data_IF_615046416686
#
_entry.id   IF_615046416686
#
_cell.length_a   1.000
_cell.length_b   1.000
_cell.length_c   1.000
_cell.angle_alpha   90.00
_cell.angle_beta   90.00
_cell.angle_gamma   90.00
#
_symmetry.space_group_name_H-M   'P 1'
#
loop_
_entity.id
_entity.type
_entity.pdbx_description
1 polymer ?
#
# COMPACT_ATOMS: atom_id res chain seq x y z
N UNK A 1 6.56 -10.12 -12.65
CA UNK A 1 5.32 -10.11 -12.58
C UNK A 1 4.83 -11.86 -12.11
N UNK A 2 3.85 -11.40 -11.28
CA UNK A 2 3.64 -13.01 -10.60
C UNK A 2 2.43 -13.43 -11.40
N UNK A 3 1.49 -14.50 -11.01
CA UNK A 3 1.16 -15.17 -12.24
C UNK A 3 0.07 -14.39 -12.58
N UNK A 4 -0.50 -14.48 -11.54
CA UNK A 4 -2.11 -13.33 -11.78
C UNK A 4 -2.08 -12.59 -12.35
N UNK A 5 -0.77 -11.54 -12.38
CA UNK A 5 -0.88 -10.30 -13.66
C UNK A 5 -0.60 -10.91 -15.36
N UNK A 6 0.28 -12.39 -14.87
CA UNK A 6 0.44 -12.52 -16.06
C UNK A 6 -0.49 -13.19 -17.23
N UNK A 7 -1.53 -13.48 -16.46
CA UNK A 7 -2.84 -14.17 -16.80
C UNK A 7 -3.77 -13.39 -17.18
N UNK A 8 -3.80 -11.97 -16.32
CA UNK A 8 -4.67 -11.05 -16.94
C UNK A 8 -4.06 -10.43 -18.06
N UNK A 9 -2.90 -10.47 -18.49
CA UNK A 9 -2.13 -9.77 -19.90
C UNK A 9 -2.54 -10.43 -20.58
N UNK A 10 -3.01 -12.01 -20.39
CA UNK A 10 -3.16 -12.66 -21.77
C UNK A 10 -4.96 -12.52 -21.63
N UNK A 11 -5.62 -12.49 -21.04
CA UNK A 11 -6.99 -12.76 -21.21
C UNK A 11 -7.50 -10.84 -20.21
N UNK A 12 -8.36 -11.01 -19.38
CA UNK A 12 -9.29 -9.92 -19.32
C UNK A 12 -8.66 -9.32 -17.90
N UNK A 13 -8.23 -7.69 -17.36
CA UNK A 13 -8.40 -7.00 -16.07
C UNK A 13 -10.01 -7.55 -15.72
N UNK A 14 -9.41 -8.33 -14.26
CA UNK A 14 -10.73 -8.65 -13.25
C UNK A 14 -10.79 -7.48 -12.75
N UNK A 15 -11.92 -6.49 -13.09
CA UNK A 15 -12.22 -5.38 -12.04
C UNK A 15 -13.53 -5.27 -11.00
N UNK A 16 -13.60 -4.45 -10.13
CA UNK A 16 -15.15 -4.19 -9.00
C UNK A 16 -16.12 -3.81 -9.75
N UNK A 17 -17.08 -4.65 -10.12
CA UNK A 17 -18.29 -4.22 -10.95
C UNK A 17 -19.12 -2.76 -10.90
N UNK A 18 -18.36 -2.69 -9.48
CA UNK A 18 -19.39 -0.89 -8.92
C UNK A 18 -17.83 0.04 -9.87
N UNK A 19 -17.03 -0.38 -10.18
CA UNK A 19 -15.46 0.58 -10.23
C UNK A 19 -15.04 1.28 -9.28
N UNK A 20 -15.79 0.51 -7.83
CA UNK A 20 -15.38 1.25 -6.51
C UNK A 20 -14.43 -0.41 -6.31
N UNK A 21 -13.11 -0.04 -5.73
CA UNK A 21 -12.26 -1.23 -5.38
C UNK A 21 -12.56 -1.42 -4.13
N UNK A 22 -13.33 -0.31 -3.75
CA UNK A 22 -13.07 -0.75 -1.97
C UNK A 22 -14.77 -1.26 -1.37
N UNK A 23 -15.34 -1.58 -2.82
CA UNK A 23 -16.53 -2.68 -2.25
C UNK A 23 -16.70 -3.78 -1.80
N UNK A 24 -15.06 -4.43 -2.10
CA UNK A 24 -14.72 -5.26 -1.09
C UNK A 24 -14.79 -5.61 0.14
N UNK A 25 -13.99 -4.47 0.79
CA UNK A 25 -14.01 -4.15 1.74
C UNK A 25 -14.78 -3.67 2.70
N UNK A 26 -15.67 -2.97 1.75
CA UNK A 26 -17.00 -2.60 2.91
C UNK A 26 -17.77 -3.90 2.69
N UNK A 27 -18.13 -4.75 2.04
CA UNK A 27 -18.90 -6.02 2.43
C UNK A 27 -18.46 -6.73 3.55
N UNK A 28 -16.49 -6.92 3.74
CA UNK A 28 -16.15 -7.49 4.56
C UNK A 28 -15.84 -6.54 5.81
N UNK A 29 -16.49 -5.63 5.84
CA UNK A 29 -16.50 -4.55 7.11
C UNK A 29 -17.96 -4.56 7.43
N UNK A 30 -18.89 -5.12 6.86
CA UNK A 30 -20.13 -5.53 6.92
C UNK A 30 -20.65 -6.99 8.11
N UNK A 31 -19.23 -7.54 7.28
CA UNK A 31 -19.79 -9.79 8.31
C UNK A 31 -19.09 -9.43 9.60
N UNK A 32 -18.06 -8.13 9.71
CA UNK A 32 -17.10 -8.50 10.93
C UNK A 32 -17.98 -7.13 11.77
N UNK A 33 -18.60 -6.36 11.37
CA UNK A 33 -19.16 -5.63 12.39
C UNK A 33 -18.46 -4.97 13.41
N UNK A 34 -18.58 -5.15 14.66
CA UNK A 34 -18.26 -4.42 15.82
C UNK A 34 -16.46 -5.26 15.88
N UNK A 35 -15.95 -6.36 15.35
CA UNK A 35 -14.94 -6.87 15.73
C UNK A 35 -13.78 -5.86 15.20
N UNK A 36 -14.33 -4.70 14.73
CA UNK A 36 -13.27 -3.99 13.72
C UNK A 36 -13.04 -2.40 14.79
N UNK A 37 -11.41 -2.54 14.94
CA UNK A 37 -11.55 -1.16 15.49
C UNK A 37 -10.55 -0.24 14.16
N UNK A 38 -11.54 1.24 13.80
CA UNK A 38 -10.88 1.96 13.02
C UNK A 38 -10.62 3.08 13.56
N UNK A 39 -9.31 4.17 12.87
CA UNK A 39 -8.55 5.25 13.66
C UNK A 39 -8.73 4.93 15.17
N UNK A 40 -7.12 3.46 15.26
CA UNK A 40 -7.29 3.31 16.57
C UNK A 40 -5.31 3.11 16.30
N UNK A 41 -4.74 2.91 16.61
CA UNK A 41 -3.17 2.95 16.88
C UNK A 41 -2.46 1.12 17.74
N UNK A 42 -2.09 0.70 17.13
CA UNK A 42 -1.37 -0.76 17.66
C UNK A 42 0.02 -0.17 19.06
N UNK A 43 -0.11 -0.06 19.58
CA UNK A 43 0.94 0.92 20.81
C UNK A 43 1.81 -0.32 21.29
N UNK A 44 1.44 -1.65 21.76
CA UNK A 44 2.30 -2.54 22.08
C UNK A 44 1.35 -4.04 22.05
N UNK A 45 2.47 -4.78 21.48
CA UNK A 45 1.84 -6.16 21.31
C UNK A 45 3.00 -7.16 22.67
N UNK A 46 2.79 -7.54 23.19
CA UNK A 46 3.41 -8.49 23.95
C UNK A 46 3.22 -9.99 23.71
N UNK A 47 3.99 -11.31 23.81
CA UNK A 47 3.85 -12.18 23.40
C UNK A 47 4.54 -13.05 24.60
N UNK A 48 3.72 -14.51 24.47
CA UNK A 48 4.20 -15.00 25.08
C UNK A 48 3.76 -16.90 24.99
N UNK A 49 4.28 -17.36 25.74
CA UNK A 49 3.97 -19.31 25.61
C UNK A 49 2.29 -19.22 25.85
N UNK A 50 1.78 -18.42 26.37
CA UNK A 50 0.29 -18.42 27.23
C UNK A 50 -0.57 -18.11 25.82
N UNK A 51 -0.04 -16.84 24.87
CA UNK A 51 -0.90 -16.28 23.90
C UNK A 51 -0.01 -14.37 23.47
N UNK A 52 -0.94 -13.61 23.24
CA UNK A 52 -0.78 -12.27 22.77
C UNK A 52 -1.88 -11.84 23.49
N UNK A 53 -1.04 -10.27 24.01
CA UNK A 53 -1.59 -9.18 24.82
C UNK A 53 -1.80 -7.96 23.36
N UNK A 54 -2.34 -7.42 23.21
CA UNK A 54 -2.40 -6.54 21.84
C UNK A 54 -2.74 -4.90 22.58
N UNK A 55 -2.08 -4.04 23.15
CA UNK A 55 -2.92 -2.91 23.44
C UNK A 55 -2.70 -1.18 22.47
N UNK A 56 -4.32 -1.75 22.24
CA UNK A 56 -4.75 -0.63 21.44
C UNK A 56 -5.09 0.56 21.93
N UNK A 57 -4.27 1.84 21.05
CA UNK A 57 -5.09 2.96 21.25
C UNK A 57 -6.25 3.96 20.40
N UNK A 58 -7.32 3.94 20.85
CA UNK A 58 -8.45 4.46 20.15
C UNK A 58 -9.02 6.11 20.73
N UNK A 59 -8.78 7.28 20.07
CA UNK A 59 -9.09 8.30 20.79
C UNK A 59 -8.18 8.69 21.70
N UNK A 60 -8.47 9.23 23.08
CA UNK A 60 -7.91 9.35 24.00
C UNK A 60 -7.94 8.00 24.90
N UNK A 61 -8.44 6.75 24.40
CA UNK A 61 -8.52 5.92 25.54
C UNK A 61 -7.72 4.87 25.28
N UNK A 62 -7.28 3.74 26.04
CA UNK A 62 -6.68 2.64 25.68
C UNK A 62 -7.06 1.44 25.79
N UNK A 63 -7.77 0.29 25.47
CA UNK A 63 -7.48 -0.68 25.99
C UNK A 63 -7.34 -2.32 25.52
N UNK A 64 -6.84 -3.41 25.96
CA UNK A 64 -6.49 -4.79 25.63
C UNK A 64 -6.91 -5.48 25.05
N UNK A 65 -6.90 -6.55 24.01
CA UNK A 65 -7.18 -7.72 23.43
C UNK A 65 -6.32 -8.51 23.96
N UNK A 66 -6.79 -9.83 24.72
CA UNK A 66 -5.93 -11.25 24.82
C UNK A 66 -6.34 -12.45 23.53
N UNK A 67 -5.37 -12.88 23.39
CA UNK A 67 -5.75 -13.85 21.74
C UNK A 67 -4.95 -15.20 22.25
N UNK A 68 -5.22 -16.41 22.18
CA UNK A 68 -4.35 -17.34 21.73
C UNK A 68 -3.72 -17.23 20.64
N UNK A 69 -3.63 -16.66 19.39
CA UNK A 69 -3.05 -16.25 18.15
C UNK A 69 -3.05 -14.93 17.58
N UNK A 70 -2.08 -14.72 17.19
CA UNK A 70 -2.11 -13.25 16.70
C UNK A 70 -1.58 -13.69 14.82
N UNK A 71 -2.51 -13.02 13.76
CA UNK A 71 -2.14 -12.89 12.01
C UNK A 71 -1.43 -11.39 12.05
N UNK A 72 -0.44 -11.24 11.21
CA UNK A 72 -0.27 -10.02 11.48
C UNK A 72 0.00 -10.07 9.50
N UNK A 73 -1.01 -9.08 9.40
CA UNK A 73 -1.50 -8.90 7.69
C UNK A 73 -1.30 -7.20 7.45
N UNK A 74 0.09 -6.44 8.10
CA UNK A 74 0.96 -5.48 7.64
C UNK A 74 2.05 -5.74 7.20
N UNK A 75 2.33 -4.89 6.36
CA UNK A 75 3.96 -4.97 5.36
C UNK A 75 4.95 -5.13 7.15
N UNK A 76 5.94 -5.87 7.22
CA UNK A 76 7.01 -6.56 8.61
C UNK A 76 8.32 -5.78 8.45
N UNK A 77 8.18 -4.48 7.90
CA UNK A 77 9.18 -3.56 7.90
C UNK A 77 9.77 -3.23 9.29
N UNK A 78 10.59 -3.09 9.90
CA UNK A 78 11.19 -2.59 11.49
C UNK A 78 10.31 -1.34 11.87
N UNK A 79 10.03 -0.54 11.24
CA UNK A 79 9.17 0.69 11.77
C UNK A 79 7.66 0.55 12.01
N UNK A 80 7.01 -0.75 11.02
CA UNK A 80 5.57 -1.16 11.37
C UNK A 80 5.53 -2.18 12.51
N UNK A 81 6.75 -2.86 12.89
CA UNK A 81 6.90 -3.57 13.51
C UNK A 81 7.29 -3.29 15.15
N UNK A 82 7.19 -1.70 14.67
CA UNK A 82 7.72 -0.90 16.46
C UNK A 82 7.08 -1.53 17.58
N UNK A 83 5.92 -1.96 17.28
CA UNK A 83 4.59 -1.75 18.97
C UNK A 83 4.92 -3.43 19.04
N UNK A 84 5.89 -4.07 18.60
CA UNK A 84 5.97 -5.50 18.40
C UNK A 84 6.86 -5.96 19.78
N UNK A 85 6.63 -6.85 20.54
CA UNK A 85 8.64 -7.37 21.43
C UNK A 85 9.06 -8.55 20.52
N UNK A 86 9.90 -7.44 19.65
CA UNK A 86 10.70 -8.74 18.68
C UNK A 86 11.29 -9.03 19.28
N UNK A 87 11.51 -10.62 19.13
CA UNK A 87 13.33 -11.06 19.46
C UNK A 87 14.42 -10.31 18.50
N UNK A 88 15.51 -11.01 18.79
CA UNK A 88 16.51 -10.28 17.95
C UNK A 88 16.50 -10.90 16.75
N UNK A 89 16.50 -12.34 16.50
CA UNK A 89 16.09 -13.12 15.44
C UNK A 89 14.93 -12.27 14.32
N UNK A 90 13.78 -11.83 15.15
CA UNK A 90 12.72 -11.10 14.00
C UNK A 90 13.70 -9.88 13.72
N UNK A 91 13.41 -9.52 14.63
CA UNK A 91 14.62 -7.98 13.87
C UNK A 91 15.49 -7.69 13.09
N UNK A 92 16.44 -8.99 13.30
CA UNK A 92 17.30 -9.43 12.15
C UNK A 92 16.72 -9.63 10.97
N UNK A 93 15.42 -10.37 10.83
CA UNK A 93 14.99 -10.90 9.43
C UNK A 93 14.25 -9.61 9.21
N UNK A 94 13.62 -8.60 9.72
CA UNK A 94 12.56 -8.18 9.23
C UNK A 94 13.53 -6.68 9.28
N UNK A 95 14.72 -6.54 9.78
CA UNK A 95 15.78 -5.52 9.12
C UNK A 95 16.04 -6.15 7.67
N UNK A 96 16.09 -6.69 6.60
CA UNK A 96 16.06 -7.02 5.00
C UNK A 96 14.98 -6.50 4.66
N UNK A 97 13.46 -6.14 5.06
CA UNK A 97 12.16 -5.69 4.18
C UNK A 97 12.88 -4.02 4.33
N UNK A 98 12.12 -3.72 2.89
CA UNK A 98 12.37 -1.80 2.80
C UNK A 98 11.45 -1.88 1.70
N UNK A 99 10.84 -0.77 2.04
CA UNK A 99 9.67 -0.25 0.87
C UNK A 99 10.16 0.78 -0.50
N UNK A 100 9.26 0.93 -1.50
CA UNK A 100 9.54 1.26 -2.42
C UNK A 100 8.73 2.92 -2.05
N UNK A 101 9.03 4.45 -2.58
CA UNK A 101 8.04 5.08 -2.44
C UNK A 101 7.52 5.27 -3.97
N UNK A 102 5.74 5.63 -3.65
CA UNK A 102 4.97 5.62 -4.70
C UNK A 102 3.83 6.41 -4.23
N UNK A 103 3.71 7.42 -5.15
CA UNK A 103 2.77 8.70 -5.09
C UNK A 103 1.87 8.20 -6.24
N UNK A 104 0.49 8.03 -6.18
CA UNK A 104 -0.64 7.80 -7.31
C UNK A 104 -1.56 9.24 -6.85
N UNK A 105 -1.48 9.86 -8.76
CA UNK A 105 -2.23 10.99 -8.68
C UNK A 105 -3.13 11.15 -9.43
N UNK A 106 -4.44 11.56 -9.51
CA UNK A 106 -5.47 12.12 -10.57
C UNK A 106 -4.88 13.93 -11.06
N UNK A 107 -4.73 13.79 -11.96
CA UNK A 107 -4.60 15.43 -12.88
C UNK A 107 -4.90 15.41 -14.00
N UNK A 108 -6.21 16.99 -14.18
CA UNK A 108 -6.49 17.60 -15.55
C UNK A 108 -4.92 17.85 -16.15
N UNK A 109 -5.14 17.29 -17.58
CA UNK A 109 -4.03 17.67 -18.36
C UNK A 109 -4.26 17.93 -19.53
N UNK A 110 -4.17 19.47 -19.77
CA UNK A 110 -4.87 20.20 -21.08
C UNK A 110 -4.39 19.82 -22.14
N UNK A 111 -5.39 19.57 -23.53
CA UNK A 111 -4.96 18.94 -24.30
C UNK A 111 -4.27 17.65 -24.50
N UNK A 112 -4.17 16.68 -23.16
CA UNK A 112 -3.86 15.49 -23.50
C UNK A 112 -5.44 14.71 -23.73
N UNK A 113 -5.10 13.68 -24.48
CA UNK A 113 -6.68 13.17 -25.03
C UNK A 113 -6.55 11.71 -25.07
N UNK A 114 -4.95 11.12 -25.02
CA UNK A 114 -4.33 10.14 -24.85
C UNK A 114 -3.94 9.27 -24.06
N UNK A 115 -3.81 8.12 -23.63
CA UNK A 115 -3.03 7.59 -22.27
C UNK A 115 -1.19 7.47 -23.15
N UNK A 116 -0.35 8.24 -22.16
CA UNK A 116 0.88 8.05 -22.12
C UNK A 116 1.39 7.27 -21.36
N UNK A 117 2.55 6.08 -21.93
CA UNK A 117 3.58 5.41 -21.02
C UNK A 117 4.77 5.45 -21.74
N UNK A 118 5.75 5.75 -20.11
CA UNK A 118 7.18 5.76 -19.80
C UNK A 118 7.59 4.38 -20.34
N UNK A 119 8.20 4.66 -21.52
CA UNK A 119 8.68 2.90 -22.09
C UNK A 119 10.24 3.22 -21.79
N UNK A 120 11.20 3.97 -20.93
CA UNK A 120 12.23 4.14 -20.76
C UNK A 120 13.25 4.04 -21.91
N UNK A 121 13.16 4.43 -23.24
CA UNK A 121 13.59 4.00 -24.03
C UNK A 121 15.30 4.33 -24.35
N UNK A 122 15.56 5.31 -23.23
CA UNK A 122 17.28 5.76 -23.11
C UNK A 122 17.77 4.85 -22.25
N UNK A 123 16.85 3.85 -21.09
CA UNK A 123 17.19 2.95 -20.38
C UNK A 123 18.28 1.80 -20.55
N UNK A 124 18.80 1.04 -19.95
CA UNK A 124 19.46 0.03 -20.93
C UNK A 124 18.75 -1.10 -20.69
N UNK A 125 17.55 -0.94 -19.71
CA UNK A 125 17.21 -1.93 -19.13
C UNK A 125 15.52 -1.91 -20.03
N UNK A 126 15.13 -0.52 -20.57
CA UNK A 126 14.23 -0.38 -21.45
C UNK A 126 13.02 -0.27 -20.70
N UNK A 127 13.29 0.46 -18.83
CA UNK A 127 12.05 0.79 -17.96
C UNK A 127 12.05 2.18 -17.64
N UNK A 128 11.15 2.53 -17.33
CA UNK A 128 11.19 3.97 -16.52
C UNK A 128 12.45 4.36 -15.57
N UNK A 129 13.14 5.34 -15.46
CA UNK A 129 13.61 5.90 -14.53
C UNK A 129 12.96 6.47 -13.26
N UNK A 130 13.65 5.87 -12.07
CA UNK A 130 13.12 6.86 -11.13
C UNK A 130 14.36 7.21 -10.35
N UNK A 131 13.76 8.66 -9.42
CA UNK A 131 12.31 9.29 -9.15
C UNK A 131 11.78 9.35 -10.70
N UNK A 132 10.78 9.16 -10.51
CA UNK A 132 9.79 9.63 -11.83
C UNK A 132 8.74 9.09 -12.12
N UNK A 133 7.66 9.41 -13.02
CA UNK A 133 6.64 8.62 -13.79
C UNK A 133 6.00 7.61 -14.87
N UNK A 134 5.79 6.22 -14.11
CA UNK A 134 5.70 5.64 -15.15
C UNK A 134 4.34 5.73 -16.28
N UNK A 135 3.47 6.57 -16.67
CA UNK A 135 2.50 6.39 -17.33
C UNK A 135 1.45 7.57 -16.60
N UNK A 136 0.81 8.15 -17.96
CA UNK A 136 -0.47 9.35 -17.67
C UNK A 136 -1.51 8.30 -17.98
N UNK A 137 -2.44 8.17 -17.49
CA UNK A 137 -3.36 6.89 -18.29
C UNK A 137 -5.00 7.75 -18.16
N UNK A 138 -5.59 7.36 -19.04
CA UNK A 138 -7.23 7.73 -18.78
C UNK A 138 -7.75 7.37 -17.34
N UNK A 139 -8.24 7.67 -17.07
CA UNK A 139 -9.12 7.39 -15.51
C UNK A 139 -10.56 7.19 -16.03
N UNK A 140 -10.75 6.89 -16.70
CA UNK A 140 -12.33 6.78 -17.10
C UNK A 140 -13.18 8.27 -17.36
N UNK A 141 -13.13 9.20 -16.58
CA UNK A 141 -13.32 10.92 -16.48
C UNK A 141 -12.95 11.25 -17.42
N UNK A 142 -13.74 12.67 -18.11
CA UNK A 142 -13.49 13.49 -19.09
C UNK A 142 -12.40 14.39 -18.58
N UNK A 143 -11.07 14.41 -19.52
CA UNK A 143 -9.77 15.47 -19.12
C UNK A 143 -9.49 14.61 -18.25
N UNK A 144 -9.41 13.69 -17.33
CA UNK A 144 -8.94 13.42 -16.40
C UNK A 144 -7.66 12.03 -16.50
N UNK A 145 -6.74 11.98 -15.87
CA UNK A 145 -5.38 11.08 -15.74
C UNK A 145 -5.13 10.72 -14.51
N UNK A 146 -4.72 9.53 -14.53
CA UNK A 146 -4.44 8.60 -13.26
C UNK A 146 -2.34 8.73 -13.53
N UNK A 147 -2.23 9.34 -12.69
CA UNK A 147 -0.28 8.98 -12.80
C UNK A 147 0.17 8.48 -11.70
N UNK A 148 1.56 7.28 -11.88
CA UNK A 148 2.03 7.19 -10.44
C UNK A 148 3.53 7.65 -10.64
N UNK A 149 3.88 8.24 -9.37
CA UNK A 149 5.32 8.25 -9.69
C UNK A 149 6.22 7.49 -8.34
N UNK A 150 7.12 6.68 -8.69
CA UNK A 150 7.66 5.69 -8.11
C UNK A 150 8.95 6.27 -7.77
N UNK A 151 10.08 6.12 -6.27
CA UNK A 151 10.98 6.27 -5.80
C UNK A 151 11.48 5.16 -5.28
N UNK A 152 12.86 5.52 -5.18
CA UNK A 152 13.48 4.67 -4.70
C UNK A 152 13.84 4.11 -3.37
N UNK A 153 13.11 5.03 -2.48
CA UNK A 153 13.17 4.66 -0.55
C UNK A 153 11.51 5.22 -0.27
N UNK A 154 11.30 5.43 0.76
CA UNK A 154 9.71 6.11 1.10
C UNK A 154 10.40 7.50 1.82
N UNK A 155 11.31 8.24 1.95
CA UNK A 155 11.75 9.33 2.08
C UNK A 155 11.18 10.17 1.79
N UNK A 156 10.40 10.48 0.38
CA UNK A 156 9.63 11.16 -0.42
C UNK A 156 8.09 11.47 0.02
N UNK A 157 8.07 12.74 -0.55
CA UNK A 157 6.80 14.02 0.16
C UNK A 157 6.12 13.72 -1.01
N UNK A 158 5.05 14.26 -0.71
CA UNK A 158 3.81 14.19 -1.78
C UNK A 158 3.82 15.64 -2.78
N UNK A 159 4.90 16.47 -1.89
CA UNK A 159 5.61 17.74 -2.79
C UNK A 159 6.23 17.54 -3.76
N UNK A 160 7.24 16.58 -3.19
CA UNK A 160 8.59 15.85 -4.10
C UNK A 160 7.87 15.28 -5.42
N UNK A 161 6.64 14.87 -5.47
CA UNK A 161 5.68 14.06 -6.42
C UNK A 161 5.65 15.48 -7.64
N UNK A 162 5.00 16.48 -7.02
CA UNK A 162 4.33 17.43 -7.83
C UNK A 162 5.93 18.09 -9.01
N UNK A 163 6.89 17.97 -8.57
CA UNK A 163 8.14 18.23 -9.34
C UNK A 163 8.53 17.36 -10.33
N UNK A 164 7.64 16.31 -10.30
CA UNK A 164 8.21 15.38 -11.47
C UNK A 164 7.11 14.92 -12.03
N UNK A 165 5.70 15.37 -12.34
CA UNK A 165 4.87 15.48 -12.91
C UNK A 165 4.69 16.60 -14.04
#
# INVERSE_FOLDING_TARGET
FGPGLLQAVSSEFLVAASGDTRSIYKAASAVLGNDIYLSSDVIRVQRNKQGVTVTIRQKRESFTIKAKKLVVAIPQTIENMRAFDLSEMERKLFSKFSAFGYVAGVADIPGLDVSLQNVGIMTPAKTPMIPGSNAYLSSGSPNQFLLGVAFDNTEYTVADSKSLI
#
